data_IF_426150758644
#
_entry.id   IF_426150758644
#
_cell.length_a   1.000
_cell.length_b   1.000
_cell.length_c   1.000
_cell.angle_alpha   90.00
_cell.angle_beta   90.00
_cell.angle_gamma   90.00
#
_symmetry.space_group_name_H-M   'P 1'
#
loop_
_entity.id
_entity.type
_entity.pdbx_description
1 polymer ?
#
# COMPACT_ATOMS: atom_id res chain seq x y z
N UNK A 1 -6.47 82.45 -17.44
CA UNK A 1 -7.23 82.55 -18.17
C UNK A 1 -8.25 81.32 -18.54
N UNK A 2 -9.06 80.94 -18.37
CA UNK A 2 -10.76 81.37 -18.48
C UNK A 2 -10.75 82.41 -19.70
N UNK A 3 -12.11 81.79 -19.68
CA UNK A 3 -13.57 81.67 -20.94
C UNK A 3 -13.63 80.98 -22.33
N UNK A 4 -14.51 79.76 -21.87
CA UNK A 4 -15.72 79.82 -22.86
C UNK A 4 -16.42 80.45 -23.86
N UNK A 5 -16.68 79.28 -24.47
CA UNK A 5 -17.65 79.54 -25.44
C UNK A 5 -18.03 79.74 -26.69
N UNK A 6 -18.64 78.88 -27.66
CA UNK A 6 -19.03 78.39 -28.90
C UNK A 6 -19.90 77.39 -29.79
N UNK A 7 -21.14 77.96 -30.05
CA UNK A 7 -22.37 77.14 -30.51
C UNK A 7 -22.04 76.84 -31.97
N UNK A 8 -22.80 75.95 -32.92
CA UNK A 8 -23.75 76.03 -33.62
C UNK A 8 -24.22 74.30 -34.13
N UNK A 9 -24.85 73.89 -33.87
CA UNK A 9 -26.33 72.93 -35.15
C UNK A 9 -26.10 72.61 -36.19
N UNK A 10 -26.97 72.22 -37.06
CA UNK A 10 -26.78 70.64 -36.64
C UNK A 10 -26.88 69.77 -38.35
N UNK A 11 -27.16 68.52 -38.15
CA UNK A 11 -27.97 67.32 -39.01
C UNK A 11 -28.52 66.20 -38.68
N UNK A 12 -29.73 66.03 -38.92
CA UNK A 12 -30.33 64.52 -38.74
C UNK A 12 -30.46 63.99 -39.80
N UNK A 13 -30.23 62.65 -39.23
CA UNK A 13 -30.95 61.44 -40.10
C UNK A 13 -31.92 60.46 -39.20
N UNK A 14 -32.59 60.40 -39.53
CA UNK A 14 -33.21 58.89 -39.31
C UNK A 14 -32.81 57.50 -39.41
N UNK A 15 -33.19 56.42 -39.60
CA UNK A 15 -33.99 55.74 -38.35
C UNK A 15 -33.24 54.48 -38.15
N UNK A 16 -33.61 53.59 -37.02
CA UNK A 16 -34.39 52.25 -37.05
C UNK A 16 -34.68 52.15 -35.52
N UNK A 17 -35.89 51.56 -35.67
CA UNK A 17 -36.22 50.96 -34.30
C UNK A 17 -35.34 49.61 -33.75
N UNK A 18 -35.26 49.32 -32.81
CA UNK A 18 -34.55 48.61 -32.40
C UNK A 18 -34.98 48.02 -30.46
N UNK A 19 -35.25 47.14 -30.29
CA UNK A 19 -35.90 46.95 -29.28
C UNK A 19 -35.58 47.16 -27.73
N UNK A 20 -36.25 47.37 -26.83
CA UNK A 20 -36.04 47.54 -25.50
C UNK A 20 -35.50 46.29 -25.08
N UNK A 21 -34.15 46.24 -23.81
CA UNK A 21 -33.62 45.31 -23.04
C UNK A 21 -33.17 45.97 -21.89
N UNK A 22 -33.57 45.76 -20.72
CA UNK A 22 -32.62 46.79 -19.57
C UNK A 22 -31.93 45.63 -19.47
N UNK A 23 -30.55 46.22 -19.60
CA UNK A 23 -28.94 46.36 -18.97
C UNK A 23 -29.15 46.21 -17.71
N UNK A 24 -29.24 45.68 -16.70
CA UNK A 24 -28.97 45.74 -15.57
C UNK A 24 -27.01 45.92 -15.49
N UNK A 25 -26.29 46.64 -14.95
CA UNK A 25 -25.22 47.27 -15.04
C UNK A 25 -24.22 45.98 -13.67
N UNK A 26 -24.05 44.79 -13.97
CA UNK A 26 -22.91 43.34 -13.27
C UNK A 26 -21.60 43.92 -13.75
N UNK A 27 -20.87 44.43 -13.02
CA UNK A 27 -19.54 44.61 -13.13
C UNK A 27 -18.95 43.34 -13.02
N UNK A 28 -18.31 42.41 -14.27
CA UNK A 28 -17.97 40.94 -13.83
C UNK A 28 -16.43 41.51 -13.03
N UNK A 29 -16.63 41.13 -11.69
CA UNK A 29 -15.94 40.79 -10.84
C UNK A 29 -15.04 40.01 -11.33
N UNK A 30 -13.88 40.15 -11.68
CA UNK A 30 -12.86 38.52 -11.97
C UNK A 30 -12.29 37.99 -10.87
N UNK A 31 -13.61 37.39 -10.18
CA UNK A 31 -13.09 35.99 -9.22
C UNK A 31 -12.30 35.18 -10.54
N UNK A 32 -10.82 34.91 -10.03
CA UNK A 32 -9.71 34.23 -10.05
C UNK A 32 -10.03 32.90 -9.99
N UNK A 33 -10.84 32.10 -10.80
CA UNK A 33 -10.93 30.87 -9.98
C UNK A 33 -9.39 30.09 -9.93
N UNK A 34 -9.44 30.24 -8.90
CA UNK A 34 -7.88 29.21 -8.62
C UNK A 34 -8.58 27.43 -8.95
N UNK A 35 -8.04 27.37 -9.96
CA UNK A 35 -7.92 25.82 -10.40
C UNK A 35 -7.35 24.94 -9.40
N UNK A 36 -8.40 24.32 -8.84
CA UNK A 36 -8.03 23.50 -7.98
C UNK A 36 -7.93 22.17 -8.96
N UNK A 37 -6.10 22.02 -9.34
CA UNK A 37 -5.89 20.70 -10.47
C UNK A 37 -6.33 19.50 -9.38
N UNK A 38 -6.60 18.72 -10.57
CA UNK A 38 -7.85 17.65 -10.51
C UNK A 38 -6.45 17.03 -9.19
N UNK A 39 -7.54 16.73 -8.12
CA UNK A 39 -6.23 15.76 -7.12
C UNK A 39 -6.04 14.49 -7.19
N UNK A 40 -4.87 14.62 -7.65
CA UNK A 40 -4.33 12.95 -8.06
C UNK A 40 -4.41 11.69 -7.15
N UNK A 41 -5.24 10.95 -6.94
CA UNK A 41 -5.63 10.35 -6.31
C UNK A 41 -4.67 9.62 -5.10
N UNK A 42 -4.88 10.52 -3.79
CA UNK A 42 -3.84 10.58 -2.49
C UNK A 42 -3.80 8.63 -2.34
N UNK A 43 -2.52 8.13 -2.21
CA UNK A 43 -2.79 6.79 -2.44
C UNK A 43 -2.44 6.01 -0.85
N UNK A 44 -3.82 6.48 0.28
CA UNK A 44 -3.88 5.76 1.12
C UNK A 44 -2.85 6.49 1.65
N UNK A 45 -2.99 6.07 3.29
CA UNK A 45 -1.95 5.78 4.81
C UNK A 45 -0.61 5.09 3.73
N UNK A 46 0.28 5.72 4.13
CA UNK A 46 1.63 4.93 3.70
C UNK A 46 2.20 4.49 4.61
N UNK A 47 2.69 3.44 4.47
CA UNK A 47 3.22 2.28 5.60
C UNK A 47 4.69 2.58 6.07
N UNK A 48 4.28 3.19 7.47
CA UNK A 48 5.69 3.99 8.04
C UNK A 48 6.54 2.47 8.61
N UNK A 49 7.79 2.08 8.46
CA UNK A 49 8.63 0.99 8.54
C UNK A 49 8.99 1.25 9.67
N UNK A 50 9.21 0.16 10.69
CA UNK A 50 9.04 0.39 11.93
C UNK A 50 10.88 0.52 12.28
N UNK A 51 11.07 1.74 13.37
CA UNK A 51 12.89 1.35 13.52
C UNK A 51 13.22 -0.10 13.60
N UNK A 52 14.20 0.00 13.33
CA UNK A 52 15.41 -1.71 13.31
C UNK A 52 14.60 -2.67 12.23
N UNK A 53 13.61 -2.44 11.61
CA UNK A 53 12.83 -3.30 10.40
C UNK A 53 14.46 -3.70 9.82
N UNK A 54 14.09 -5.17 9.22
CA UNK A 54 15.31 -5.39 8.27
C UNK A 54 14.60 -5.32 7.18
N UNK A 55 15.92 -4.70 6.31
CA UNK A 55 14.68 -4.00 4.50
C UNK A 55 16.21 -3.93 3.84
N UNK A 56 16.13 -4.18 2.43
CA UNK A 56 16.94 -4.52 1.62
C UNK A 56 17.77 -3.19 1.10
N UNK A 57 17.63 -2.64 1.92
CA UNK A 57 18.38 -0.95 1.82
C UNK A 57 18.12 0.00 0.84
N UNK A 58 18.95 0.64 0.60
CA UNK A 58 19.22 1.59 -0.59
C UNK A 58 18.73 0.90 -2.05
N UNK A 59 18.20 1.59 -2.74
CA UNK A 59 17.83 1.07 -4.21
C UNK A 59 16.17 0.43 -4.71
N UNK A 60 15.69 0.71 -3.12
CA UNK A 60 14.39 0.00 -3.38
C UNK A 60 13.53 0.96 -2.45
N UNK A 61 11.77 0.76 -2.76
CA UNK A 61 11.04 1.52 -2.58
C UNK A 61 10.09 0.68 -1.98
N UNK A 62 9.04 0.54 -1.15
CA UNK A 62 7.84 0.32 -0.74
C UNK A 62 7.04 0.31 -2.31
N UNK A 63 6.63 -1.16 -2.89
CA UNK A 63 5.27 -1.37 -3.60
C UNK A 63 4.06 -1.53 -2.86
N UNK A 64 3.91 -2.13 -1.56
CA UNK A 64 2.44 -2.19 -0.85
C UNK A 64 3.49 -2.57 0.37
N UNK A 65 2.18 -2.70 1.32
CA UNK A 65 2.66 -3.19 2.59
C UNK A 65 0.71 -3.86 2.51
N UNK A 66 1.50 -5.26 3.29
CA UNK A 66 0.00 -5.96 3.72
C UNK A 66 -0.22 -6.37 5.38
N UNK A 67 -1.23 -5.83 6.09
CA UNK A 67 -1.42 -6.77 7.34
C UNK A 67 -2.39 -8.06 7.51
N UNK A 68 -1.62 -8.75 8.27
CA UNK A 68 -2.36 -10.44 8.50
C UNK A 68 -3.84 -10.05 9.29
N UNK A 69 -4.86 -10.46 8.07
CA UNK A 69 -6.07 -10.54 9.29
C UNK A 69 -6.86 -11.69 9.73
N UNK A 70 -6.25 -12.52 9.41
CA UNK A 70 -5.88 -14.07 10.01
C UNK A 70 -4.91 -14.67 9.48
N UNK A 71 -4.15 -15.50 10.77
CA UNK A 71 -3.25 -16.45 10.74
C UNK A 71 -2.42 -17.12 11.24
N UNK A 72 -2.22 -18.15 10.87
CA UNK A 72 -1.18 -19.37 12.10
C UNK A 72 -0.30 -19.57 11.61
N UNK A 73 1.02 -19.53 12.48
CA UNK A 73 2.29 -20.50 12.02
C UNK A 73 1.97 -22.16 13.14
N UNK A 74 2.11 -22.68 12.23
CA UNK A 74 2.06 -24.50 11.87
C UNK A 74 3.21 -25.07 12.07
N UNK A 75 3.13 -25.51 13.53
CA UNK A 75 4.43 -26.42 14.04
C UNK A 75 4.05 -28.09 13.83
N UNK A 76 5.10 -28.78 13.83
CA UNK A 76 4.65 -30.19 14.39
C UNK A 76 5.70 -31.13 14.85
N UNK A 77 5.67 -31.77 15.88
CA UNK A 77 6.07 -32.54 17.07
C UNK A 77 7.34 -33.28 16.27
N UNK A 78 8.43 -32.95 16.26
CA UNK A 78 10.09 -34.60 15.86
C UNK A 78 9.30 -35.16 16.71
N UNK A 79 10.61 -35.77 16.25
CA UNK A 79 10.82 -37.36 16.75
C UNK A 79 10.93 -37.75 18.31
N UNK A 80 11.75 -36.79 18.13
CA UNK A 80 11.95 -36.49 19.82
C UNK A 80 11.37 -36.14 20.63
N UNK A 81 10.12 -36.15 20.34
CA UNK A 81 8.73 -35.36 21.46
C UNK A 81 8.91 -33.81 21.78
N UNK A 82 10.08 -33.16 20.57
CA UNK A 82 9.81 -32.09 20.85
C UNK A 82 9.27 -31.20 19.72
N UNK A 83 8.72 -29.62 19.95
CA UNK A 83 8.55 -28.69 18.76
C UNK A 83 9.82 -28.60 17.94
N UNK A 84 9.77 -28.29 16.82
CA UNK A 84 11.21 -27.63 15.91
C UNK A 84 10.29 -26.66 15.66
N UNK A 85 11.84 -25.22 15.26
CA UNK A 85 11.20 -23.94 14.24
C UNK A 85 11.19 -24.81 12.42
N UNK A 86 12.55 -25.63 12.31
CA UNK A 86 11.97 -25.86 11.30
C UNK A 86 11.35 -26.67 10.86
N UNK A 87 10.52 -26.38 9.15
CA UNK A 87 9.52 -27.21 8.45
C UNK A 87 8.46 -26.74 9.32
N UNK A 88 8.15 -25.57 9.99
CA UNK A 88 7.11 -25.00 10.40
C UNK A 88 7.00 -23.96 9.07
N UNK A 89 5.00 -24.00 9.00
CA UNK A 89 4.41 -23.14 8.24
C UNK A 89 3.28 -21.99 8.48
N UNK A 90 3.75 -20.89 7.50
CA UNK A 90 2.38 -20.40 7.75
C UNK A 90 1.38 -20.73 6.72
N UNK A 91 0.04 -20.42 7.33
CA UNK A 91 -1.17 -20.17 6.69
C UNK A 91 -2.02 -18.63 7.25
N UNK A 92 -1.71 -18.06 6.43
CA UNK A 92 -2.72 -16.52 6.29
C UNK A 92 -3.26 -15.85 5.54
N UNK A 93 -4.74 -14.60 5.72
CA UNK A 93 -4.90 -13.81 4.76
C UNK A 93 -4.39 -12.23 4.96
N UNK A 94 -3.93 -11.91 4.25
CA UNK A 94 -3.29 -10.45 4.08
C UNK A 94 -4.30 -9.57 3.69
N UNK A 95 -4.65 -8.53 3.95
CA UNK A 95 -5.24 -7.06 3.22
C UNK A 95 -4.41 -5.92 3.18
N UNK A 96 -4.55 -5.37 2.47
CA UNK A 96 -3.18 -4.09 1.65
C UNK A 96 -3.97 -3.09 2.85
N UNK A 97 -2.89 -2.29 3.44
CA UNK A 97 -3.14 -1.02 3.86
C UNK A 97 -3.38 0.18 2.98
N UNK A 98 -3.80 0.52 2.90
CA UNK A 98 -4.65 2.09 2.19
C UNK A 98 -5.03 1.63 0.54
N UNK A 99 -5.72 -0.15 0.69
CA UNK A 99 -6.49 -0.61 -0.49
C UNK A 99 -6.93 -1.76 -0.75
N UNK A 100 -7.07 -2.07 -1.77
CA UNK A 100 -8.43 -3.65 -2.12
C UNK A 100 -7.25 -4.80 -2.21
N UNK A 101 -6.11 -4.49 -2.30
CA UNK A 101 -5.39 -6.04 -2.33
C UNK A 101 -5.37 -7.18 -1.45
N UNK A 102 -5.29 -8.55 -1.91
CA UNK A 102 -5.62 -9.24 -1.08
C UNK A 102 -4.41 -10.53 -1.67
N UNK A 103 -3.95 -11.19 -0.32
CA UNK A 103 -2.47 -11.93 -0.50
C UNK A 103 -3.14 -13.24 0.62
N UNK A 104 -3.00 -14.04 -0.19
CA UNK A 104 -2.62 -15.71 0.66
C UNK A 104 -1.26 -16.04 0.64
N UNK A 105 -1.01 -15.88 2.31
CA UNK A 105 0.48 -16.45 2.22
C UNK A 105 0.46 -17.96 2.92
N UNK A 106 1.05 -19.12 2.49
CA UNK A 106 1.19 -20.24 2.88
C UNK A 106 2.35 -20.93 2.80
N UNK A 107 2.36 -22.15 2.69
CA UNK A 107 3.83 -22.79 3.41
C UNK A 107 4.43 -22.53 1.65
N UNK A 108 6.09 -23.07 2.21
CA UNK A 108 7.26 -22.97 1.52
C UNK A 108 7.43 -21.26 1.27
N UNK A 109 7.36 -20.19 2.67
CA UNK A 109 6.70 -19.28 2.42
C UNK A 109 6.57 -18.61 1.31
N UNK A 110 5.00 -18.63 0.74
CA UNK A 110 4.62 -17.97 -0.57
C UNK A 110 3.66 -17.26 -0.31
N UNK A 111 4.06 -15.87 -1.64
CA UNK A 111 2.00 -14.95 -1.62
C UNK A 111 1.66 -14.84 -2.71
N UNK A 112 0.36 -15.55 -2.61
CA UNK A 112 -0.46 -15.36 -4.00
C UNK A 112 -1.46 -14.06 -4.07
N UNK A 113 -1.57 -13.32 -5.02
CA UNK A 113 -2.31 -12.20 -5.18
C UNK A 113 -3.73 -13.08 -5.75
N UNK A 114 -4.89 -12.55 -4.82
CA UNK A 114 -6.06 -13.02 -5.51
C UNK A 114 -6.79 -12.28 -5.91
N UNK A 115 -6.10 -11.53 -6.89
CA UNK A 115 -6.22 -10.78 -8.24
C UNK A 115 -5.69 -10.83 -9.57
N UNK A 116 -4.55 -11.49 -9.71
CA UNK A 116 -4.26 -12.31 -10.83
C UNK A 116 -4.14 -13.36 -10.62
N UNK A 117 -3.60 -13.82 -9.50
CA UNK A 117 -3.19 -15.16 -8.93
C UNK A 117 -1.47 -15.67 -9.05
N UNK A 118 -1.10 -14.33 -9.14
CA UNK A 118 0.47 -14.47 -9.11
C UNK A 118 0.91 -14.42 -8.03
N UNK A 119 1.98 -15.60 -7.79
CA UNK A 119 2.94 -16.06 -6.63
C UNK A 119 4.19 -15.78 -6.99
N UNK A 120 4.40 -15.20 -5.40
CA UNK A 120 5.77 -15.48 -5.12
C UNK A 120 6.48 -16.52 -4.24
N UNK A 121 7.69 -17.01 -4.15
CA UNK A 121 8.10 -17.79 -3.64
C UNK A 121 9.43 -17.18 -2.61
N UNK A 122 9.37 -17.72 -1.58
CA UNK A 122 10.39 -16.38 -0.24
C UNK A 122 11.16 -17.61 -0.04
N UNK A 123 12.64 -16.55 0.12
CA UNK A 123 13.58 -17.31 0.85
C UNK A 123 14.01 -16.19 2.13
N UNK A 124 14.49 -16.82 2.92
CA UNK A 124 14.86 -16.20 4.22
C UNK A 124 16.52 -15.74 3.97
N UNK A 125 16.56 -14.45 3.93
CA UNK A 125 18.18 -14.16 3.90
C UNK A 125 18.47 -13.78 5.30
N UNK A 126 18.09 -13.00 6.36
CA UNK A 126 18.35 -11.92 7.23
C UNK A 126 17.03 -12.30 8.40
N UNK A 127 16.90 -12.47 9.57
CA UNK A 127 16.38 -12.37 10.64
C UNK A 127 16.99 -10.66 11.36
N UNK A 128 15.71 -10.83 12.04
CA UNK A 128 16.01 -9.01 12.91
C UNK A 128 15.69 -10.00 14.38
N UNK A 129 16.45 -9.28 15.25
CA UNK A 129 15.96 -9.88 16.87
C UNK A 129 14.38 -9.44 17.11
N UNK A 130 13.60 -11.04 17.44
CA UNK A 130 12.28 -11.09 18.14
C UNK A 130 11.94 -10.08 18.71
N UNK A 131 11.67 -8.76 18.71
CA UNK A 131 10.90 -7.98 19.30
C UNK A 131 9.52 -8.68 19.93
N UNK A 132 9.52 -8.81 21.44
CA UNK A 132 8.74 -8.85 22.03
C UNK A 132 8.15 -10.22 21.63
N UNK A 133 8.51 -11.61 22.52
CA UNK A 133 8.27 -12.75 22.62
C UNK A 133 6.88 -12.60 23.75
N UNK A 134 5.81 -13.72 23.40
CA UNK A 134 6.20 -14.98 22.22
C UNK A 134 5.59 -14.10 20.98
N UNK A 135 6.74 -14.27 20.11
CA UNK A 135 5.94 -13.96 18.76
C UNK A 135 6.90 -14.69 17.81
N UNK A 136 6.82 -14.31 16.85
CA UNK A 136 7.77 -14.94 14.92
C UNK A 136 9.07 -13.73 15.43
N UNK A 137 9.98 -14.20 14.72
CA UNK A 137 10.93 -13.07 14.15
C UNK A 137 10.33 -12.35 13.13
N UNK A 138 11.09 -11.55 13.25
CA UNK A 138 11.21 -10.50 12.05
C UNK A 138 12.07 -10.90 11.16
N UNK A 139 11.49 -10.82 9.60
CA UNK A 139 12.68 -11.52 8.76
C UNK A 139 12.86 -10.13 7.86
N UNK A 140 13.67 -10.33 6.92
CA UNK A 140 13.72 -9.58 5.42
C UNK A 140 14.10 -11.51 4.62
N UNK A 141 13.40 -11.64 3.70
CA UNK A 141 13.30 -12.17 2.62
C UNK A 141 13.71 -11.83 0.93
N UNK A 142 14.35 -12.92 0.29
CA UNK A 142 14.38 -12.28 -1.41
C UNK A 142 12.82 -13.28 -1.70
N UNK A 143 12.94 -13.09 -2.76
CA UNK A 143 11.07 -13.95 -3.36
C UNK A 143 11.56 -13.90 -4.86
N UNK A 144 11.03 -15.02 -5.37
CA UNK A 144 11.31 -15.45 -6.78
C UNK A 144 9.63 -15.58 -7.36
N UNK A 145 9.54 -15.04 -8.83
CA UNK A 145 8.24 -15.24 -8.79
C UNK A 145 8.07 -16.72 -9.11
N UNK A 146 7.24 -17.34 -8.58
CA UNK A 146 6.19 -18.73 -9.37
C UNK A 146 5.49 -19.02 -10.20
N UNK A 147 4.61 -17.87 -10.25
CA UNK A 147 3.53 -17.93 -11.28
C UNK A 147 3.58 -16.32 -11.29
N UNK A 148 3.10 -16.10 -13.10
CA UNK A 148 2.56 -14.66 -13.36
C UNK A 148 3.94 -14.31 -14.30
N UNK A 149 3.65 -13.01 -14.50
CA UNK A 149 4.98 -11.74 -14.96
C UNK A 149 5.29 -10.86 -14.67
N UNK A 150 6.22 -10.16 -15.07
CA UNK A 150 6.70 -8.62 -14.61
C UNK A 150 5.63 -7.62 -14.51
N UNK A 151 4.73 -7.67 -15.23
CA UNK A 151 3.40 -7.00 -15.46
C UNK A 151 2.33 -7.78 -14.20
N UNK A 152 2.59 -8.48 -13.60
CA UNK A 152 1.94 -9.12 -12.61
C UNK A 152 1.50 -8.40 -11.79
N UNK A 153 0.81 -8.50 -10.67
CA UNK A 153 1.02 -7.57 -9.18
C UNK A 153 2.02 -7.97 -8.32
N UNK A 154 2.70 -9.21 -8.56
CA UNK A 154 3.55 -9.21 -7.68
C UNK A 154 4.66 -9.43 -8.43
N UNK A 155 4.91 -9.20 -9.64
CA UNK A 155 5.83 -9.46 -10.64
C UNK A 155 7.18 -8.71 -10.70
N UNK A 156 6.96 -7.51 -10.02
CA UNK A 156 8.17 -7.17 -10.06
C UNK A 156 9.40 -7.03 -8.40
N UNK A 157 8.20 -7.96 -7.25
CA UNK A 157 8.47 -7.94 -6.11
C UNK A 157 9.95 -8.50 -5.92
N UNK A 158 10.73 -8.27 -5.53
CA UNK A 158 12.74 -8.86 -4.97
C UNK A 158 12.48 -9.47 -3.43
N UNK A 159 11.82 -8.23 -2.63
CA UNK A 159 11.89 -9.08 -1.28
C UNK A 159 10.58 -8.31 -0.52
N UNK A 160 10.64 -9.21 0.42
CA UNK A 160 9.50 -8.92 1.40
C UNK A 160 10.34 -8.87 3.07
N UNK A 161 9.69 -7.81 3.93
CA UNK A 161 10.53 -7.57 5.03
C UNK A 161 9.15 -8.15 5.75
N UNK A 162 9.12 -9.20 6.77
CA UNK A 162 8.00 -9.95 7.77
C UNK A 162 8.22 -8.67 9.26
N UNK A 163 7.12 -7.97 9.26
CA UNK A 163 7.51 -6.69 10.67
C UNK A 163 6.17 -6.46 11.38
N UNK A 164 6.61 -6.40 13.07
CA UNK A 164 5.33 -5.85 13.17
C UNK A 164 4.49 -6.97 13.78
N UNK A 165 5.54 -8.23 14.26
CA UNK A 165 4.78 -9.70 14.68
C UNK A 165 4.49 -9.96 16.44
N UNK A 166 2.71 -10.62 15.76
CA UNK A 166 2.58 -10.80 17.52
C UNK A 166 2.19 -11.94 17.36
N UNK A 167 2.55 -13.43 18.67
CA UNK A 167 2.15 -14.50 18.54
C UNK A 167 2.84 -15.54 17.54
N UNK A 168 2.55 -16.51 17.32
CA UNK A 168 3.13 -17.52 16.26
C UNK A 168 4.04 -18.03 17.10
N UNK A 169 4.81 -17.78 17.96
CA UNK A 169 5.57 -18.46 18.94
C UNK A 169 5.98 -20.25 18.90
N UNK A 170 6.72 -20.68 18.75
CA UNK A 170 6.67 -22.09 18.98
C UNK A 170 5.92 -22.64 20.42
N UNK A 171 5.08 -23.55 20.12
CA UNK A 171 4.58 -24.12 21.80
C UNK A 171 5.77 -24.70 22.62
N UNK A 172 5.44 -24.47 23.99
CA UNK A 172 6.48 -25.17 25.06
C UNK A 172 5.76 -26.26 25.22
N UNK A 173 7.13 -26.91 25.97
CA UNK A 173 6.62 -28.71 26.48
C UNK A 173 6.68 -29.62 25.54
N UNK A 174 6.76 -30.64 26.17
CA UNK A 174 6.48 -32.00 25.28
C UNK A 174 5.41 -31.87 24.24
N UNK A 175 5.72 -32.88 23.29
CA UNK A 175 4.39 -33.04 22.05
C UNK A 175 4.60 -34.60 21.81
N UNK A 176 3.22 -35.20 21.37
CA UNK A 176 3.59 -36.43 21.26
C UNK A 176 4.05 -36.40 19.39
N UNK A 177 4.62 -37.26 19.55
CA UNK A 177 5.68 -37.42 17.31
C UNK A 177 4.57 -37.53 16.47
N UNK A 178 4.39 -36.38 15.53
CA UNK A 178 3.66 -36.38 14.21
C UNK A 178 2.32 -34.97 14.48
N UNK A 179 2.16 -34.73 16.22
CA UNK A 179 1.54 -33.99 16.33
C UNK A 179 1.45 -32.49 15.71
N UNK A 180 0.92 -31.85 15.17
CA UNK A 180 0.28 -30.63 14.85
C UNK A 180 -0.07 -29.29 15.53
N UNK A 181 0.66 -28.40 15.10
CA UNK A 181 0.03 -27.22 16.21
C UNK A 181 0.30 -25.46 15.43
N UNK A 182 -0.99 -25.49 15.30
CA UNK A 182 -1.04 -24.31 14.36
C UNK A 182 -1.66 -23.35 15.65
N UNK A 183 -0.92 -22.50 15.50
CA UNK A 183 -0.84 -21.12 16.88
C UNK A 183 -0.55 -20.01 15.59
N UNK A 184 -2.21 -19.46 16.59
CA UNK A 184 -2.34 -17.68 15.56
C UNK A 184 -1.27 -16.67 15.55
N UNK A 185 -1.01 -15.86 14.54
CA UNK A 185 0.20 -14.63 14.77
C UNK A 185 -0.36 -13.93 14.06
N UNK A 186 0.13 -12.35 13.87
CA UNK A 186 -0.33 -11.23 13.44
C UNK A 186 0.81 -10.74 13.11
N UNK A 187 0.93 -10.07 11.48
CA UNK A 187 2.19 -9.36 11.20
C UNK A 187 1.86 -8.59 10.17
N UNK A 188 2.81 -7.25 10.01
CA UNK A 188 2.98 -7.18 8.55
C UNK A 188 3.67 -7.26 7.29
N UNK A 189 3.78 -7.45 6.12
CA UNK A 189 4.43 -7.77 5.54
C UNK A 189 4.88 -6.32 4.00
N UNK A 190 5.80 -6.12 4.69
CA UNK A 190 6.71 -4.94 3.19
C UNK A 190 6.75 -5.56 2.15
N UNK A 191 6.52 -5.28 0.91
CA UNK A 191 6.87 -5.81 -0.30
C UNK A 191 7.85 -4.86 -0.83
N UNK A 192 8.77 -5.16 -1.97
CA UNK A 192 9.89 -3.89 -2.01
C UNK A 192 10.18 -4.52 -3.40
N UNK A 193 10.04 -2.98 -4.20
CA UNK A 193 10.67 -3.07 -5.70
C UNK A 193 11.77 -2.62 -6.37
N UNK A 194 12.92 -3.02 -6.70
CA UNK A 194 13.80 -2.36 -7.05
C UNK A 194 13.60 -0.63 -7.55
N UNK A 195 14.39 0.56 -7.55
CA UNK A 195 14.36 1.93 -7.69
C UNK A 195 14.28 2.18 -9.48
N UNK A 196 14.79 0.93 -10.05
CA UNK A 196 15.02 0.87 -10.92
C UNK A 196 14.17 0.50 -11.49
#
# INVERSE_FOLDING_TARGET
>A
MSRKGGRRVPRAALALAGAAALALGVAPGTAQASQASPGGHSHGPQFTLPAGAPSPGAGFRIQAAYKVVRGTQTYTCAADGTWGTAGSTPEAQLAQYGGYGRIHHYAGPRWTSLRDGSTLLGTVVADATQQKPPSIPWLLLTTAVEKGSKWSDLGRVTNISRVNTTGGARPTGACTPGQTQAVPYGADYVFWVPTA
#
